data_IF_303840539983
#
_entry.id   IF_303840539983
#
_cell.length_a   1.000
_cell.length_b   1.000
_cell.length_c   1.000
_cell.angle_alpha   90.00
_cell.angle_beta   90.00
_cell.angle_gamma   90.00
#
_symmetry.space_group_name_H-M   'P 1'
#
loop_
_entity.id
_entity.type
_entity.pdbx_description
1 polymer ?
#
# COMPACT_ATOMS: atom_id res chain seq x y z
N UNK A 1 16.40 15.77 16.95
CA UNK A 1 15.60 17.29 17.37
C UNK A 1 16.21 18.75 16.91
N UNK A 2 17.29 18.55 17.24
CA UNK A 2 17.99 19.96 16.71
C UNK A 2 17.89 20.08 15.28
N UNK A 3 18.25 19.70 14.70
CA UNK A 3 17.99 19.83 13.10
C UNK A 3 16.68 20.17 12.54
N UNK A 4 15.26 19.45 13.14
CA UNK A 4 14.06 19.47 12.73
C UNK A 4 13.24 20.78 13.11
N UNK A 5 13.87 21.12 14.77
CA UNK A 5 14.39 22.76 15.03
C UNK A 5 14.46 23.66 13.76
N UNK A 6 15.36 23.62 13.54
CA UNK A 6 16.33 24.54 12.61
C UNK A 6 15.28 25.02 11.26
N UNK A 7 15.27 23.51 10.44
CA UNK A 7 14.28 23.83 9.13
C UNK A 7 12.90 24.26 9.64
N UNK A 8 12.52 23.95 10.95
CA UNK A 8 10.90 24.56 11.04
C UNK A 8 11.48 26.25 11.24
N UNK A 9 12.23 26.52 11.75
CA UNK A 9 12.82 27.52 11.94
C UNK A 9 13.09 28.95 10.48
N UNK A 10 14.00 28.37 9.69
CA UNK A 10 14.41 28.34 8.42
C UNK A 10 12.99 28.32 7.47
N UNK A 11 11.83 27.26 8.30
CA UNK A 11 10.49 27.58 6.77
C UNK A 11 10.08 29.05 7.15
N UNK A 12 9.97 29.44 8.17
CA UNK A 12 9.65 30.89 8.88
C UNK A 12 10.61 32.01 8.29
N UNK A 13 11.29 32.08 7.85
CA UNK A 13 12.25 32.87 7.56
C UNK A 13 12.57 32.89 6.20
N UNK A 14 12.74 34.60 5.56
CA UNK A 14 12.57 34.93 4.05
C UNK A 14 14.25 35.04 3.76
N UNK A 15 14.68 34.97 2.59
CA UNK A 15 15.94 35.28 2.64
C UNK A 15 16.33 36.84 2.67
N UNK A 16 15.72 37.39 3.11
CA UNK A 16 16.20 38.88 4.03
C UNK A 16 16.22 38.25 5.47
N UNK A 17 15.80 37.20 6.12
CA UNK A 17 16.02 37.49 7.39
C UNK A 17 14.63 37.59 7.97
N UNK A 18 13.73 37.93 7.49
CA UNK A 18 12.34 38.51 8.34
C UNK A 18 11.51 37.16 8.81
N UNK A 19 10.83 36.84 9.89
CA UNK A 19 9.44 36.05 9.52
C UNK A 19 8.80 36.51 8.66
N UNK A 20 8.22 35.60 7.94
CA UNK A 20 7.60 35.66 7.02
C UNK A 20 6.32 34.36 6.40
N UNK A 21 5.30 34.43 6.42
CA UNK A 21 4.46 33.52 5.64
C UNK A 21 4.69 33.01 4.12
N UNK A 22 5.56 33.85 3.60
CA UNK A 22 5.51 33.76 2.16
C UNK A 22 5.59 32.62 1.31
N UNK A 23 6.70 31.39 1.98
CA UNK A 23 7.04 30.24 1.66
C UNK A 23 6.25 29.86 1.54
N UNK A 24 5.27 29.71 2.14
CA UNK A 24 3.56 28.85 3.11
C UNK A 24 2.94 29.30 1.47
N UNK A 25 2.62 30.27 1.88
CA UNK A 25 1.73 30.80 0.40
C UNK A 25 2.53 30.59 -0.81
N UNK A 26 3.60 30.78 -1.23
CA UNK A 26 4.16 30.22 -2.73
C UNK A 26 3.96 28.52 -3.19
N UNK A 27 3.88 28.22 -1.80
CA UNK A 27 3.21 26.82 -2.04
C UNK A 27 2.05 26.27 -2.53
N UNK A 28 1.18 26.66 -2.03
CA UNK A 28 -0.01 26.84 -2.76
C UNK A 28 -0.33 27.96 -3.70
N UNK A 29 0.92 28.42 -4.20
CA UNK A 29 0.15 29.43 -5.40
C UNK A 29 1.01 28.65 -6.93
N UNK A 30 2.37 28.25 -6.59
CA UNK A 30 2.75 27.72 -7.61
C UNK A 30 2.41 26.61 -7.92
N UNK A 31 2.02 26.39 -9.37
CA UNK A 31 0.79 25.39 -10.27
C UNK A 31 1.57 24.45 -10.19
N UNK A 32 3.14 24.01 -10.21
CA UNK A 32 4.00 22.94 -10.17
C UNK A 32 4.25 22.07 -8.66
N UNK A 33 4.02 23.08 -7.35
CA UNK A 33 3.45 22.36 -6.19
C UNK A 33 2.67 21.57 -6.00
N UNK A 34 1.01 22.69 -6.69
CA UNK A 34 -0.19 22.02 -6.52
C UNK A 34 -0.21 20.92 -7.21
N UNK A 35 0.32 21.19 -8.73
CA UNK A 35 0.13 19.54 -9.31
C UNK A 35 0.90 18.12 -8.56
N UNK A 36 2.00 18.59 -8.05
CA UNK A 36 2.89 17.73 -7.25
C UNK A 36 1.95 17.27 -5.98
N UNK A 37 1.51 18.24 -5.09
CA UNK A 37 0.48 17.63 -4.09
C UNK A 37 -0.91 16.63 -4.64
N UNK A 38 -1.77 17.44 -5.79
CA UNK A 38 -2.60 16.43 -6.17
C UNK A 38 -1.84 14.94 -6.68
N UNK A 39 -0.84 14.97 -7.46
CA UNK A 39 -0.61 13.65 -7.73
C UNK A 39 -0.23 12.97 -6.70
N UNK A 40 0.21 13.33 -5.38
CA UNK A 40 1.04 12.62 -4.33
C UNK A 40 -0.55 11.97 -3.46
N UNK A 41 -1.63 12.97 -3.59
CA UNK A 41 -3.09 12.17 -2.93
C UNK A 41 -3.78 11.14 -3.66
N UNK A 42 -3.68 11.23 -5.17
CA UNK A 42 -4.39 10.40 -6.12
C UNK A 42 -3.15 9.39 -5.56
N UNK A 43 -2.24 9.18 -6.18
CA UNK A 43 -0.89 8.14 -5.52
C UNK A 43 -1.41 7.48 -4.49
N UNK A 44 -1.35 8.16 -3.22
CA UNK A 44 -1.83 7.73 -1.86
C UNK A 44 -3.31 6.50 -1.65
N UNK A 45 -4.29 7.46 -2.43
CA UNK A 45 -5.45 6.69 -2.19
C UNK A 45 -5.29 5.33 -3.30
N UNK A 46 -4.46 5.33 -4.82
CA UNK A 46 -5.12 4.55 -5.72
C UNK A 46 -3.68 3.42 -5.13
N UNK A 47 -2.37 3.85 -4.11
CA UNK A 47 -1.82 2.79 -4.01
C UNK A 47 -2.19 2.33 -2.86
N UNK A 48 -3.29 2.98 -1.92
CA UNK A 48 -3.89 2.62 -0.60
C UNK A 48 -4.47 1.65 -0.97
N UNK A 49 -5.87 1.93 -1.74
CA UNK A 49 -6.66 1.02 -2.38
C UNK A 49 -6.62 -0.38 -3.16
N UNK A 50 -5.34 -0.35 -3.96
CA UNK A 50 -4.72 -1.31 -4.40
C UNK A 50 -4.22 -2.69 -3.33
N UNK A 51 -3.03 -2.36 -2.53
CA UNK A 51 -2.39 -2.53 -1.47
C UNK A 51 -3.37 -3.38 -0.73
N UNK A 52 -4.23 -2.78 0.08
CA UNK A 52 -5.37 -3.37 0.97
C UNK A 52 -5.89 -4.07 0.10
N UNK A 53 -6.58 -4.29 -1.43
CA UNK A 53 -7.12 -5.24 -1.92
C UNK A 53 -6.74 -6.49 -1.78
N UNK A 54 -5.30 -6.29 -2.29
CA UNK A 54 -3.85 -7.45 -3.01
C UNK A 54 -3.71 -7.72 -1.71
N UNK A 55 -3.54 -7.26 -0.09
CA UNK A 55 -3.73 -7.43 1.32
C UNK A 55 -4.49 -8.38 1.57
N UNK A 56 -5.97 -7.98 1.02
CA UNK A 56 -7.22 -8.62 1.54
C UNK A 56 -7.21 -10.08 0.74
N UNK A 57 -6.94 -10.26 -0.43
CA UNK A 57 -7.00 -11.50 -0.87
C UNK A 57 -5.95 -12.37 -0.36
N UNK A 58 -4.95 -11.95 -0.11
CA UNK A 58 -3.60 -13.08 0.35
C UNK A 58 -3.97 -13.95 1.98
N UNK A 59 -4.40 -12.55 2.61
CA UNK A 59 -4.79 -12.91 4.28
C UNK A 59 -6.08 -13.75 3.90
N UNK A 60 -7.22 -13.61 3.13
CA UNK A 60 -8.27 -14.51 2.74
C UNK A 60 -8.07 -15.97 2.35
N UNK A 61 -6.73 -15.85 1.29
CA UNK A 61 -6.68 -17.43 1.05
C UNK A 61 -5.74 -17.95 2.00
N UNK A 62 -5.41 -17.54 2.62
CA UNK A 62 -4.09 -17.71 3.62
C UNK A 62 -4.92 -17.94 5.17
N UNK A 63 -6.16 -17.41 5.14
CA UNK A 63 -6.49 -17.95 6.62
C UNK A 63 -8.18 -18.99 6.22
N UNK A 64 -8.60 -18.59 4.85
CA UNK A 64 -9.43 -19.78 4.85
C UNK A 64 -9.35 -21.01 3.83
N UNK A 65 -8.21 -20.63 2.85
CA UNK A 65 -7.77 -22.08 2.26
C UNK A 65 -6.71 -23.06 2.76
N UNK A 66 -6.97 -24.15 2.75
CA UNK A 66 -6.36 -24.97 3.04
C UNK A 66 -4.89 -25.18 2.00
N UNK A 67 -3.89 -24.33 1.81
CA UNK A 67 -3.01 -24.25 0.67
C UNK A 67 -1.53 -25.01 1.14
N UNK A 68 -1.31 -26.36 0.23
CA UNK A 68 -0.23 -26.55 0.70
C UNK A 68 1.02 -25.76 0.39
N UNK A 69 1.61 -25.87 1.76
CA UNK A 69 2.74 -24.91 1.32
C UNK A 69 2.79 -23.29 2.09
N UNK A 70 1.43 -23.18 2.89
CA UNK A 70 0.88 -21.79 3.51
C UNK A 70 2.39 -20.76 4.09
N UNK A 71 2.95 -21.68 4.74
CA UNK A 71 4.51 -21.11 4.91
C UNK A 71 5.45 -20.41 4.15
N UNK A 72 5.48 -20.98 3.26
CA UNK A 72 6.88 -20.34 2.43
C UNK A 72 5.41 -19.10 1.56
N UNK A 73 4.16 -19.34 1.17
CA UNK A 73 3.30 -18.16 0.78
C UNK A 73 3.74 -16.92 1.56
N UNK A 74 3.47 -17.41 2.72
CA UNK A 74 3.36 -16.19 3.73
C UNK A 74 4.61 -15.40 3.84
N UNK A 75 5.97 -16.32 3.69
CA UNK A 75 7.26 -15.80 3.82
C UNK A 75 7.54 -15.19 2.10
N UNK A 76 7.14 -15.84 1.03
CA UNK A 76 7.04 -14.70 -0.08
C UNK A 76 6.17 -13.31 0.12
N UNK A 77 5.05 -13.34 0.71
CA UNK A 77 4.74 -12.44 0.84
C UNK A 77 5.31 -11.16 1.66
N UNK A 78 5.46 -11.37 2.81
CA UNK A 78 6.14 -10.63 3.20
C UNK A 78 7.87 -10.07 3.01
N UNK A 79 8.30 -10.65 1.76
CA UNK A 79 9.80 -10.54 1.59
C UNK A 79 9.75 -9.03 0.95
N UNK A 80 8.89 -8.45 0.24
CA UNK A 80 8.77 -6.76 0.41
C UNK A 80 8.93 -5.65 1.39
N UNK A 81 8.85 -6.69 2.60
CA UNK A 81 8.51 -5.34 3.72
C UNK A 81 10.23 -5.48 4.73
N UNK A 82 10.81 -6.76 4.50
CA UNK A 82 12.27 -6.97 4.86
C UNK A 82 13.34 -6.28 3.86
N UNK A 83 12.93 -6.19 2.80
CA UNK A 83 13.89 -5.13 1.15
C UNK A 83 13.96 -4.02 1.87
N UNK A 84 15.40 -2.89 1.76
CA UNK A 84 15.44 -1.77 1.61
C UNK A 84 14.40 -1.09 0.58
N UNK A 85 13.24 -0.08 0.68
CA UNK A 85 12.81 0.40 -0.34
C UNK A 85 12.94 0.75 -1.68
N UNK A 86 14.04 1.42 -1.48
CA UNK A 86 14.95 1.42 -3.23
C UNK A 86 15.52 0.11 -3.48
N UNK A 87 15.68 -0.98 -2.94
CA UNK A 87 16.38 -2.57 -3.71
C UNK A 87 14.98 -2.68 -4.08
N UNK A 88 13.90 -2.95 -3.80
CA UNK A 88 12.83 -3.12 -4.60
C UNK A 88 12.49 -1.94 -5.94
N UNK A 89 12.57 -1.10 -5.67
CA UNK A 89 12.61 0.16 -6.88
C UNK A 89 13.22 0.02 -8.24
N UNK A 90 14.41 -0.65 -7.60
CA UNK A 90 15.83 -0.66 -8.62
C UNK A 90 15.39 -2.33 -9.49
N UNK A 91 15.05 -3.24 -8.49
CA UNK A 91 14.65 -4.50 -9.02
C UNK A 91 13.31 -4.26 -10.07
N UNK A 92 12.28 -3.48 -9.57
CA UNK A 92 11.29 -3.11 -10.73
C UNK A 92 11.50 -2.48 -11.63
N UNK A 93 12.74 -1.49 -11.60
CA UNK A 93 13.35 -1.02 -13.29
C UNK A 93 14.41 -2.24 -14.00
N UNK A 94 14.75 -3.10 -12.82
CA UNK A 94 15.83 -3.91 -13.97
C UNK A 94 14.98 -5.06 -14.51
N UNK A 95 13.61 -5.11 -14.12
CA UNK A 95 12.91 -6.59 -14.40
C UNK A 95 11.73 -5.58 -15.27
N UNK A 96 11.47 -5.16 -15.47
CA UNK A 96 9.96 -4.18 -15.92
C UNK A 96 10.31 -2.71 -16.75
N UNK A 97 11.42 -2.25 -16.70
CA UNK A 97 12.21 -0.87 -17.38
C UNK A 97 12.48 -0.78 -18.87
N UNK A 98 12.78 -0.18 -19.49
CA UNK A 98 12.74 -0.48 -21.39
C UNK A 98 13.80 -1.06 -21.83
N UNK A 99 14.60 -1.68 -20.83
CA UNK A 99 15.68 -2.76 -21.58
C UNK A 99 15.70 -3.51 -20.24
N UNK A 100 14.65 -4.00 -19.61
CA UNK A 100 14.32 -4.83 -18.38
C UNK A 100 13.99 -5.96 -18.60
N UNK A 101 14.47 -7.26 -18.28
CA UNK A 101 14.68 -8.41 -18.22
C UNK A 101 13.62 -9.10 -18.50
N UNK A 102 12.87 -8.90 -18.23
CA UNK A 102 11.03 -9.42 -18.74
C UNK A 102 10.20 -8.64 -19.65
N UNK A 103 10.60 -7.13 -19.62
CA UNK A 103 9.89 -6.61 -21.02
C UNK A 103 10.84 -6.58 -22.26
N UNK A 104 12.08 -6.68 -22.38
CA UNK A 104 12.50 -6.51 -23.51
C UNK A 104 13.29 -8.26 -23.79
N UNK A 105 13.81 -8.42 -22.64
CA UNK A 105 14.42 -9.92 -22.77
C UNK A 105 13.68 -11.02 -23.43
N UNK A 106 12.60 -10.77 -22.27
CA UNK A 106 11.71 -12.21 -22.65
C UNK A 106 10.25 -12.13 -23.30
N UNK A 107 9.08 -10.69 -23.27
CA UNK A 107 8.67 -10.20 -23.97
C UNK A 107 8.90 -9.56 -25.35
N UNK A 108 9.99 -9.18 -25.62
CA UNK A 108 10.42 -8.19 -26.76
C UNK A 108 9.93 -7.37 -26.55
N UNK A 109 9.29 -6.79 -25.45
CA UNK A 109 8.51 -5.47 -25.76
C UNK A 109 9.35 -4.02 -25.68
N UNK A 110 9.78 -3.64 -26.81
CA UNK A 110 11.00 -2.32 -27.12
C UNK A 110 9.94 -1.00 -26.67
N UNK A 111 9.52 -0.96 -26.29
CA UNK A 111 8.86 0.72 -25.63
C UNK A 111 7.64 0.86 -24.77
N UNK A 112 8.00 0.24 -24.07
CA UNK A 112 7.50 -0.07 -22.17
C UNK A 112 8.25 1.22 -21.66
N UNK A 113 7.63 1.83 -20.45
CA UNK A 113 7.94 3.21 -19.57
C UNK A 113 7.07 2.56 -18.50
N UNK A 114 7.83 2.08 -17.16
CA UNK A 114 7.63 1.99 -16.12
C UNK A 114 8.04 3.30 -15.41
N UNK A 115 8.37 4.10 -16.00
CA UNK A 115 8.67 5.59 -15.24
C UNK A 115 7.47 6.33 -14.83
N UNK A 116 7.64 7.05 -14.26
CA UNK A 116 6.65 7.95 -13.88
C UNK A 116 5.44 7.61 -12.40
N UNK A 117 4.36 7.98 -12.98
CA UNK A 117 3.26 7.91 -11.97
C UNK A 117 2.69 6.14 -11.50
N UNK A 118 2.75 5.26 -12.75
CA UNK A 118 2.39 4.52 -13.52
C UNK A 118 3.46 2.90 -12.36
N UNK A 119 4.82 3.78 -12.54
CA UNK A 119 5.46 2.96 -11.89
C UNK A 119 5.84 3.09 -10.44
N UNK A 120 5.47 4.51 -10.40
CA UNK A 120 5.01 4.88 -8.80
C UNK A 120 4.14 3.53 -7.98
N UNK A 121 3.28 3.57 -8.64
CA UNK A 121 1.49 2.93 -8.04
C UNK A 121 2.30 1.52 -7.91
N UNK A 122 2.96 1.02 -9.24
CA UNK A 122 3.38 -0.47 -8.87
C UNK A 122 4.27 -0.89 -7.57
N UNK A 123 5.56 0.08 -8.04
CA UNK A 123 6.38 -0.14 -6.74
C UNK A 123 5.79 -0.11 -5.53
N UNK A 124 5.37 1.15 -5.09
CA UNK A 124 4.58 0.84 -3.65
C UNK A 124 3.34 -0.10 -3.60
N UNK A 125 2.81 -0.17 -4.47
CA UNK A 125 1.38 -1.33 -3.90
C UNK A 125 2.42 -2.78 -3.92
N UNK A 126 3.75 -3.07 -4.14
CA UNK A 126 4.51 -4.00 -3.71
C UNK A 126 4.98 -3.79 -2.35
N UNK A 127 5.09 -2.59 -2.06
CA UNK A 127 5.79 -2.54 -1.23
C UNK A 127 5.50 -2.57 0.37
N UNK A 128 3.71 -2.33 -0.16
CA UNK A 128 3.15 -2.13 1.40
C UNK A 128 1.68 -3.14 1.14
N UNK A 129 1.59 -3.48 0.24
CA UNK A 129 0.55 -4.88 0.45
C UNK A 129 1.03 -5.47 1.64
N UNK A 130 2.23 -6.07 2.17
CA UNK A 130 2.73 -7.01 3.30
C UNK A 130 2.10 -6.06 4.66
N UNK A 131 2.07 -4.83 4.81
CA UNK A 131 1.33 -4.45 5.65
C UNK A 131 0.04 -4.79 5.90
N UNK A 132 -0.87 -4.29 4.72
CA UNK A 132 -2.24 -4.78 4.57
C UNK A 132 -2.43 -6.21 5.03
N UNK A 133 -2.10 -7.27 4.08
CA UNK A 133 -2.04 -8.44 4.34
C UNK A 133 -1.43 -8.67 6.20
N UNK A 134 -0.67 -8.28 6.76
CA UNK A 134 -0.70 -8.76 8.11
C UNK A 134 -1.28 -8.48 9.14
N UNK A 135 -1.90 -7.10 8.93
CA UNK A 135 -3.17 -6.91 9.68
C UNK A 135 -4.28 -7.15 9.38
N UNK A 136 -4.65 -7.65 7.84
CA UNK A 136 -5.87 -8.59 7.66
C UNK A 136 -5.89 -9.57 8.31
N UNK A 137 -4.68 -10.36 7.91
CA UNK A 137 -4.79 -11.74 8.36
C UNK A 137 -4.80 -11.86 9.96
N UNK A 138 -4.77 -10.89 10.90
CA UNK A 138 -4.32 -11.00 12.35
C UNK A 138 -6.11 -10.92 12.08
N UNK A 139 -6.77 -10.06 11.75
CA UNK A 139 -7.95 -9.65 12.25
C UNK A 139 -8.87 -11.18 11.86
N UNK A 140 -8.62 -11.50 10.40
CA UNK A 140 -9.44 -12.91 9.82
C UNK A 140 -9.43 -14.23 10.99
N UNK A 141 -7.60 -14.43 11.33
CA UNK A 141 -7.70 -15.14 12.37
C UNK A 141 -8.43 -14.96 13.50
N UNK A 142 -8.89 -13.97 14.29
CA UNK A 142 -9.44 -13.26 15.51
C UNK A 142 -11.05 -13.47 15.24
N UNK A 143 -11.57 -13.52 14.35
CA UNK A 143 -12.87 -14.39 14.10
C UNK A 143 -13.06 -15.60 14.49
N UNK A 144 -13.79 -15.92 15.26
CA UNK A 144 -14.12 -17.46 16.36
C UNK A 144 -14.86 -18.05 14.66
N UNK A 145 -14.25 -19.21 14.83
CA UNK A 145 -14.92 -19.74 13.52
C UNK A 145 -16.26 -21.08 13.65
N UNK A 146 -16.43 -20.83 14.98
CA UNK A 146 -17.75 -21.00 15.45
C UNK A 146 -19.10 -20.29 15.49
N UNK A 147 -18.91 -19.08 14.86
CA UNK A 147 -19.29 -18.06 14.42
C UNK A 147 -19.91 -18.48 13.13
N UNK A 148 -18.93 -18.40 11.96
CA UNK A 148 -19.14 -18.87 10.57
C UNK A 148 -20.11 -20.19 10.73
N UNK A 149 -19.42 -21.42 11.61
CA UNK A 149 -20.11 -22.62 11.14
C UNK A 149 -21.49 -22.40 11.79
N UNK A 150 -21.50 -21.68 12.94
CA UNK A 150 -22.96 -21.86 13.30
C UNK A 150 -24.30 -20.93 12.61
N UNK A 151 -23.42 -19.89 11.99
CA UNK A 151 -24.31 -19.20 10.38
C UNK A 151 -24.51 -20.19 9.58
N UNK A 152 -23.83 -21.25 8.82
CA UNK A 152 -23.90 -22.43 8.24
C UNK A 152 -24.88 -23.33 8.34
N UNK A 153 -24.78 -23.96 9.37
CA UNK A 153 -25.72 -24.58 10.17
C UNK A 153 -27.13 -23.79 10.39
N UNK A 154 -27.52 -22.53 10.37
CA UNK A 154 -28.59 -21.52 10.11
C UNK A 154 -29.05 -21.45 8.61
N UNK A 155 -28.24 -22.44 7.89
CA UNK A 155 -28.39 -22.24 6.31
C UNK A 155 -27.79 -21.22 5.78
N UNK A 156 -27.29 -20.32 5.74
CA UNK A 156 -26.13 -19.30 5.22
C UNK A 156 -25.43 -19.56 4.55
N UNK A 157 -25.76 -19.01 3.29
CA UNK A 157 -24.73 -19.07 1.66
C UNK A 157 -23.25 -18.97 1.85
N UNK A 158 -22.29 -18.98 1.86
CA UNK A 158 -21.11 -18.95 1.60
C UNK A 158 -20.84 -17.34 1.72
N UNK A 159 -21.61 -16.63 0.65
CA UNK A 159 -21.55 -15.15 0.65
C UNK A 159 -22.09 -14.38 1.68
N UNK A 160 -22.96 -14.59 1.97
CA UNK A 160 -23.53 -14.42 3.24
C UNK A 160 -22.71 -14.28 3.92
N UNK A 161 -22.33 -15.06 4.94
CA UNK A 161 -21.55 -15.92 5.26
C UNK A 161 -20.35 -14.39 5.90
N UNK A 162 -19.58 -14.29 4.19
CA UNK A 162 -18.82 -13.76 4.12
C UNK A 162 -18.81 -12.24 4.30
N UNK A 163 -19.90 -11.86 3.70
CA UNK A 163 -20.51 -10.27 4.01
C UNK A 163 -20.99 -9.82 5.04
N UNK A 164 -21.75 -10.73 5.87
CA UNK A 164 -22.04 -10.39 7.39
C UNK A 164 -21.29 -10.63 8.29
N UNK A 165 -20.64 -11.14 8.04
CA UNK A 165 -19.50 -11.82 9.42
C UNK A 165 -18.15 -11.29 9.33
N UNK A 166 -18.01 -12.03 7.94
CA UNK A 166 -16.18 -12.04 8.14
C UNK A 166 -15.68 -10.10 7.54
N UNK A 167 -16.43 -9.42 6.73
CA UNK A 167 -16.40 -8.42 6.31
C UNK A 167 -16.45 -7.31 7.42
N UNK A 168 -17.49 -6.94 8.18
CA UNK A 168 -17.75 -5.87 9.07
C UNK A 168 -16.71 -5.78 10.01
N UNK A 169 -15.93 -6.75 10.34
CA UNK A 169 -14.79 -6.70 11.79
C UNK A 169 -13.68 -5.51 10.61
N UNK A 170 -13.31 -6.40 9.63
CA UNK A 170 -13.02 -5.51 8.66
C UNK A 170 -12.80 -3.99 8.99
N UNK A 171 -13.51 -3.74 8.17
CA UNK A 171 -14.82 -2.21 8.28
C UNK A 171 -14.38 -1.40 9.78
N UNK A 172 -15.06 -2.21 10.70
CA UNK A 172 -15.13 -1.47 11.89
C UNK A 172 -14.16 -1.16 12.98
N UNK A 173 -12.42 -1.84 12.67
CA UNK A 173 -11.23 -1.46 13.42
C UNK A 173 -10.65 -0.43 12.52
N UNK A 174 -11.10 0.14 11.54
CA UNK A 174 -10.73 1.54 10.41
C UNK A 174 -11.51 2.85 11.60
N UNK A 175 -12.82 2.38 12.11
CA UNK A 175 -13.68 3.74 12.45
C UNK A 175 -12.62 3.87 13.73
N UNK A 176 -12.70 2.95 14.42
CA UNK A 176 -12.06 2.88 16.25
C UNK A 176 -10.72 3.33 16.39
N UNK A 177 -10.38 3.66 15.66
CA UNK A 177 -8.58 3.94 15.75
C UNK A 177 -8.09 4.97 15.82
N UNK A 178 -9.43 6.24 16.17
CA UNK A 178 -9.15 7.29 16.86
C UNK A 178 -9.56 7.81 17.82
#
# INVERSE_FOLDING_TARGET
>A
VWPLLEVVKQSLVDTAGNYSFQAYKNIFTMRETYKAFCNTIMLAVIVGVLATVIGFLFAYCTSHLQIRGKRIFNLMAMMPMVSPPFSVALSIIMLFGSRGLITYNLLGWTNTNIYGLKGLIFVQTISYFPIAFLLLAGMLRSIDSSIEDAARDLGSSKWRTFSTITVPPVSYTHLRAH
#
